data_IF_923987495833
#
_entry.id   IF_923987495833
#
_cell.length_a   1.000
_cell.length_b   1.000
_cell.length_c   1.000
_cell.angle_alpha   90.00
_cell.angle_beta   90.00
_cell.angle_gamma   90.00
#
_symmetry.space_group_name_H-M   'P 1'
#
loop_
_entity.id
_entity.type
_entity.pdbx_description
1 polymer ?
#
# COMPACT_ATOMS: atom_id res chain seq x y z
N UNK A 1 -6.95 13.59 -15.82
CA UNK A 1 -7.37 12.58 -14.87
C UNK A 1 -8.66 12.66 -14.67
N UNK A 2 -9.69 11.63 -14.39
CA UNK A 2 -11.22 11.70 -13.42
C UNK A 2 -10.52 12.39 -11.80
N UNK A 3 -11.30 13.04 -11.51
CA UNK A 3 -11.29 13.70 -9.95
C UNK A 3 -10.92 12.61 -8.78
N UNK A 4 -11.59 11.10 -8.99
CA UNK A 4 -11.45 10.10 -8.20
C UNK A 4 -10.30 9.49 -8.39
N UNK A 5 -9.55 9.63 -9.76
CA UNK A 5 -8.02 8.71 -9.60
C UNK A 5 -7.05 10.14 -8.76
N UNK A 6 -7.55 11.19 -8.92
CA UNK A 6 -6.38 12.14 -8.78
C UNK A 6 -6.90 12.15 -6.87
N UNK A 7 -7.97 11.87 -6.42
CA UNK A 7 -8.23 11.90 -4.96
C UNK A 7 -7.32 10.37 -4.39
N UNK A 8 -8.12 9.72 -4.55
CA UNK A 8 -6.76 8.32 -4.63
C UNK A 8 -5.35 8.17 -4.48
N UNK A 9 -4.92 9.45 -5.69
CA UNK A 9 -2.96 9.09 -5.77
C UNK A 9 -2.78 10.06 -4.27
N UNK A 10 -3.83 11.12 -4.14
CA UNK A 10 -3.32 12.26 -2.73
C UNK A 10 -3.31 11.34 -1.60
N UNK A 11 -4.05 10.59 -1.28
CA UNK A 11 -3.98 9.93 -0.48
C UNK A 11 -3.34 8.52 -0.45
N UNK A 12 -2.95 8.06 -1.33
CA UNK A 12 -1.72 7.10 -1.34
C UNK A 12 -0.55 7.60 -1.74
N UNK A 13 -0.49 8.60 -1.85
CA UNK A 13 1.10 9.65 -1.32
C UNK A 13 1.09 9.95 -0.01
N UNK A 14 -0.18 10.32 0.57
CA UNK A 14 -0.24 10.40 2.45
C UNK A 14 0.54 9.17 2.96
N UNK A 15 -0.05 8.15 2.72
CA UNK A 15 0.04 6.99 3.44
C UNK A 15 1.22 6.68 2.91
N UNK A 16 1.91 6.54 2.03
CA UNK A 16 3.10 6.21 1.34
C UNK A 16 4.38 6.99 2.82
N UNK A 17 4.34 8.18 2.78
CA UNK A 17 4.81 9.53 3.55
C UNK A 17 4.81 8.65 5.08
N UNK A 18 3.67 8.21 5.80
CA UNK A 18 3.15 8.04 7.09
C UNK A 18 3.98 6.66 7.22
N UNK A 19 3.97 5.45 6.14
CA UNK A 19 4.44 4.37 6.01
C UNK A 19 5.81 4.50 6.27
N UNK A 20 7.09 5.47 5.54
CA UNK A 20 8.25 5.67 5.35
C UNK A 20 8.48 6.14 6.54
N UNK A 21 7.59 7.31 7.38
CA UNK A 21 7.86 7.92 8.47
C UNK A 21 8.32 7.00 9.52
N UNK A 22 7.57 5.57 9.57
CA UNK A 22 6.93 4.67 10.50
C UNK A 22 8.27 4.22 10.40
N UNK A 23 8.43 3.41 9.38
CA UNK A 23 9.78 2.78 8.94
C UNK A 23 11.41 2.87 9.21
N UNK A 24 11.18 4.24 9.90
CA UNK A 24 12.62 5.16 9.83
C UNK A 24 12.70 5.64 11.29
N UNK A 25 11.78 5.16 11.65
CA UNK A 25 11.73 5.31 13.71
C UNK A 25 12.33 3.40 14.11
N UNK A 26 12.42 2.64 13.32
CA UNK A 26 12.79 1.68 13.08
C UNK A 26 14.40 1.75 12.59
N UNK A 27 14.59 2.08 11.63
CA UNK A 27 15.84 2.28 11.31
C UNK A 27 17.15 3.18 11.96
N UNK A 28 16.75 4.34 12.55
CA UNK A 28 17.19 4.89 13.11
C UNK A 28 17.44 4.28 14.55
N UNK A 29 16.48 3.62 15.07
CA UNK A 29 17.12 2.58 16.55
C UNK A 29 18.01 1.83 16.05
N UNK A 30 18.55 1.34 14.75
CA UNK A 30 19.48 0.29 14.35
C UNK A 30 19.13 -1.01 14.29
N UNK A 31 17.69 -1.43 14.40
CA UNK A 31 17.11 -2.95 14.57
C UNK A 31 16.98 -3.28 12.73
N UNK A 32 17.40 -2.67 12.13
CA UNK A 32 17.33 -3.33 10.77
C UNK A 32 18.47 -4.37 10.22
N UNK A 33 19.50 -3.49 11.01
CA UNK A 33 20.91 -5.15 11.07
C UNK A 33 20.85 -5.42 12.34
N UNK A 34 20.10 -5.58 13.09
CA UNK A 34 19.94 -6.47 14.62
C UNK A 34 18.70 -7.09 15.10
N UNK A 35 18.15 -8.19 13.89
CA UNK A 35 17.13 -8.70 13.74
C UNK A 35 17.00 -9.36 15.26
N UNK A 36 18.20 -9.48 15.79
CA UNK A 36 17.87 -10.26 17.44
C UNK A 36 17.58 -9.74 18.33
N UNK A 37 17.78 -8.35 17.92
CA UNK A 37 17.45 -7.47 18.99
C UNK A 37 16.16 -6.91 19.39
N UNK A 38 15.09 -6.75 17.86
CA UNK A 38 13.96 -6.78 18.29
C UNK A 38 13.12 -7.69 18.86
N UNK A 39 12.04 -7.63 19.11
CA UNK A 39 11.13 -8.46 19.54
C UNK A 39 10.41 -9.31 18.63
N UNK A 40 9.72 -10.84 18.73
CA UNK A 40 9.03 -11.03 17.48
C UNK A 40 7.49 -9.89 16.96
N UNK A 41 6.94 -9.26 18.12
CA UNK A 41 6.23 -8.32 17.88
C UNK A 41 6.63 -7.50 17.33
N UNK A 42 7.98 -6.69 17.64
CA UNK A 42 8.21 -5.61 16.50
C UNK A 42 8.46 -5.93 15.44
N UNK A 43 9.54 -7.47 14.88
CA UNK A 43 9.23 -7.72 14.05
C UNK A 43 8.34 -7.73 13.03
N UNK A 44 7.11 -8.66 13.47
CA UNK A 44 5.82 -8.54 13.11
C UNK A 44 5.30 -7.10 12.94
N UNK A 45 5.11 -6.39 13.08
CA UNK A 45 4.80 -4.79 12.71
C UNK A 45 5.95 -4.22 11.87
N UNK A 46 7.12 -4.13 11.73
CA UNK A 46 8.27 -3.81 10.63
C UNK A 46 7.70 -4.46 9.52
N UNK A 47 7.73 -5.95 9.23
CA UNK A 47 6.88 -6.75 8.17
C UNK A 47 5.42 -6.20 7.80
N UNK A 48 4.61 -6.15 8.57
CA UNK A 48 3.13 -5.55 8.35
C UNK A 48 3.45 -3.98 7.80
N UNK A 49 4.13 -3.15 8.18
CA UNK A 49 4.55 -2.28 8.01
C UNK A 49 5.00 -1.65 6.57
N UNK A 50 5.82 -2.92 5.85
CA UNK A 50 6.83 -3.26 4.50
C UNK A 50 5.98 -3.32 3.88
N UNK A 51 5.06 -4.14 4.12
CA UNK A 51 4.23 -5.49 3.46
C UNK A 51 3.12 -4.06 2.93
N UNK A 52 2.50 -3.05 3.76
CA UNK A 52 1.57 -2.12 3.30
C UNK A 52 2.11 -0.99 2.44
N UNK A 53 3.51 -1.10 2.75
CA UNK A 53 4.46 0.08 1.82
C UNK A 53 4.40 -0.50 0.50
N UNK A 54 4.95 -1.78 0.24
CA UNK A 54 4.79 -2.24 -0.74
C UNK A 54 3.62 -2.02 -1.65
N UNK A 55 2.91 -2.49 -1.14
CA UNK A 55 0.91 -2.34 -2.11
C UNK A 55 0.84 -0.99 -2.04
N UNK A 56 1.12 0.03 -1.21
CA UNK A 56 1.26 1.48 -1.64
C UNK A 56 1.43 1.89 -2.57
N UNK A 57 3.07 1.49 -3.08
CA UNK A 57 3.58 1.96 -3.90
C UNK A 57 3.65 1.50 -5.17
N UNK A 58 2.97 0.06 -5.47
CA UNK A 58 2.12 -0.75 -6.09
C UNK A 58 0.84 -0.17 -7.07
N UNK A 59 0.53 0.29 -6.26
CA UNK A 59 -0.87 1.42 -6.70
C UNK A 59 -0.81 2.82 -7.37
N UNK A 60 0.30 3.08 -6.73
CA UNK A 60 1.16 3.99 -6.64
C UNK A 60 1.62 4.12 -8.74
N UNK A 61 2.48 3.27 -8.82
CA UNK A 61 2.59 3.12 -9.98
C UNK A 61 1.65 2.40 -11.00
N UNK A 62 0.86 1.58 -10.35
CA UNK A 62 -0.72 1.49 -11.32
C UNK A 62 -1.04 2.64 -11.90
N UNK A 63 -1.00 3.85 -11.14
CA UNK A 63 -1.36 5.32 -11.71
C UNK A 63 -0.81 5.85 -12.40
N UNK A 64 0.33 5.78 -12.41
CA UNK A 64 1.61 6.34 -13.32
C UNK A 64 1.55 5.43 -14.88
N UNK A 65 1.22 4.13 -14.78
CA UNK A 65 1.53 3.61 -15.98
C UNK A 65 -0.16 3.27 -16.34
N UNK A 66 -1.10 4.21 -15.82
CA UNK A 66 -2.26 4.07 -16.43
C UNK A 66 -3.28 2.79 -16.48
N UNK A 67 -2.30 1.98 -15.41
CA UNK A 67 -3.33 0.59 -15.35
C UNK A 67 -4.14 0.28 -13.68
N UNK A 68 -4.36 1.71 -13.36
CA UNK A 68 -5.02 1.44 -12.17
C UNK A 68 -6.14 0.68 -12.10
N UNK A 69 -6.98 -0.01 -10.89
CA UNK A 69 -8.40 -0.10 -10.93
C UNK A 69 -8.41 -1.48 -12.13
N UNK A 70 -7.46 -2.12 -12.77
CA UNK A 70 -7.25 -3.59 -13.43
C UNK A 70 -6.99 -4.56 -12.29
N UNK A 71 -7.85 -5.84 -12.78
CA UNK A 71 -7.91 -7.00 -11.77
C UNK A 71 -6.52 -7.65 -12.28
N UNK A 72 -5.45 -8.19 -11.55
CA UNK A 72 -4.40 -8.69 -11.76
C UNK A 72 -4.46 -10.05 -12.21
N UNK A 73 -5.49 -11.03 -11.77
CA UNK A 73 -5.95 -12.29 -12.30
C UNK A 73 -6.85 -12.21 -13.11
N UNK A 74 -7.78 -11.33 -14.01
CA UNK A 74 -8.72 -11.15 -14.99
C UNK A 74 -8.41 -10.79 -15.79
N UNK A 75 -7.77 -8.90 -15.28
CA UNK A 75 -7.59 -8.07 -16.40
C UNK A 75 -8.62 -7.18 -16.32
N UNK A 76 -9.78 -7.78 -15.99
CA UNK A 76 -11.16 -6.63 -15.87
C UNK A 76 -11.10 -5.28 -14.90
N UNK A 77 -11.98 -4.22 -15.25
CA UNK A 77 -11.54 -3.09 -14.51
C UNK A 77 -12.77 -3.70 -12.97
N UNK A 78 -11.98 -2.70 -12.06
CA UNK A 78 -12.36 -3.51 -10.99
C UNK A 78 -13.39 -1.69 -10.49
N UNK A 79 -14.36 -2.22 -9.62
CA UNK A 79 -15.39 -0.92 -9.12
C UNK A 79 -14.34 0.47 -8.72
N UNK A 80 -14.62 1.21 -9.19
CA UNK A 80 -14.00 2.85 -8.97
C UNK A 80 -14.41 3.10 -7.39
N UNK A 81 -15.74 2.66 -7.15
CA UNK A 81 -15.91 3.17 -5.70
C UNK A 81 -15.76 2.52 -4.50
N UNK A 82 -15.25 1.03 -4.74
CA UNK A 82 -14.64 0.10 -4.06
C UNK A 82 -13.19 0.34 -3.81
N UNK A 83 -12.51 1.06 -4.93
CA UNK A 83 -11.10 1.68 -4.86
C UNK A 83 -10.97 2.64 -4.34
N UNK A 84 -11.88 3.53 -4.10
CA UNK A 84 -11.74 4.47 -3.06
C UNK A 84 -11.90 4.28 -2.04
N UNK A 85 -12.16 2.83 -1.04
CA UNK A 85 -12.41 1.99 -0.31
C UNK A 85 -10.65 1.53 0.13
N UNK A 86 -10.88 1.00 -0.69
CA UNK A 86 -9.34 0.16 -0.73
C UNK A 86 -8.81 0.23 -2.02
N UNK A 87 -7.82 1.22 -1.90
CA UNK A 87 -7.31 1.73 -2.87
C UNK A 87 -5.81 0.87 -3.33
N UNK A 88 -5.45 -0.38 -2.94
CA UNK A 88 -4.61 -1.37 -2.47
C UNK A 88 -4.85 -2.42 -3.52
N UNK A 89 -6.15 -2.81 -3.90
CA UNK A 89 -6.70 -4.02 -4.09
C UNK A 89 -6.19 -4.57 -5.29
N UNK A 90 -6.20 -5.48 -5.36
CA UNK A 90 -5.11 -6.24 -6.77
C UNK A 90 -6.29 -7.11 -7.42
N UNK A 91 -7.54 -7.53 -6.87
CA UNK A 91 -8.14 -8.60 -7.13
C UNK A 91 -10.00 -8.67 -6.60
N UNK A 92 -10.87 -8.69 -7.75
CA UNK A 92 -12.09 -8.18 -7.33
C UNK A 92 -12.17 -9.26 -5.50
N UNK A 93 -11.06 -9.80 -5.34
CA UNK A 93 -11.42 -10.98 -3.99
C UNK A 93 -11.75 -10.04 -2.78
N UNK A 94 -10.10 -8.86 -3.27
CA UNK A 94 -10.11 -8.16 -2.05
C UNK A 94 -11.16 -7.16 -1.31
N UNK A 95 -12.30 -6.86 -2.66
CA UNK A 95 -12.70 -6.24 -3.05
C UNK A 95 -14.33 -6.92 -1.81
N UNK A 96 -14.58 -7.92 -1.76
CA UNK A 96 -15.40 -8.59 -1.47
C UNK A 96 -16.03 -7.97 -0.27
N UNK A 97 -15.57 -7.75 0.78
CA UNK A 97 -15.63 -6.76 1.50
C UNK A 97 -15.93 -5.52 2.18
N UNK A 98 -15.75 -4.90 0.80
CA UNK A 98 -15.99 -3.71 0.56
C UNK A 98 -17.03 -3.32 -0.22
#
# INVERSE_FOLDING_TARGET
MDGTYFSIKEELEMTRMELQDRLLKYYAEGLDYLPHLVTPQEQYVIQSVKADLQDVERALLKLEYGIFGIDEQTGDRLPIDKLRILPTARTENDLLFF
#
